data_IF_624734899572
#
_entry.id   IF_624734899572
#
_cell.length_a   1.000
_cell.length_b   1.000
_cell.length_c   1.000
_cell.angle_alpha   90.00
_cell.angle_beta   90.00
_cell.angle_gamma   90.00
#
_symmetry.space_group_name_H-M   'P 1'
#
loop_
_entity.id
_entity.type
_entity.pdbx_description
1 polymer ?
#
# COMPACT_ATOMS: atom_id res chain seq x y z
N UNK A 1 -5.69 -5.10 -5.35
CA UNK A 1 -4.63 -5.35 -4.25
C UNK A 1 -4.61 -5.94 -3.64
N UNK A 2 -4.88 -6.93 -2.49
CA UNK A 2 -4.67 -7.95 -1.44
C UNK A 2 -4.56 -9.31 -2.21
N UNK A 3 -5.18 -9.85 -3.38
CA UNK A 3 -5.01 -11.26 -4.31
C UNK A 3 -3.94 -10.50 -4.92
N UNK A 4 -3.43 -9.55 -5.48
CA UNK A 4 -2.25 -9.21 -6.22
C UNK A 4 -1.28 -9.52 -5.71
N UNK A 5 -1.23 -8.75 -4.12
CA UNK A 5 0.06 -8.70 -3.18
C UNK A 5 0.45 -10.19 -2.94
N UNK A 6 -0.69 -10.91 -2.84
CA UNK A 6 -0.70 -12.33 -2.73
C UNK A 6 -0.16 -13.29 -3.97
N UNK A 7 -0.15 -13.00 -5.01
CA UNK A 7 -0.10 -13.09 -6.70
C UNK A 7 1.84 -13.45 -6.57
N UNK A 8 2.03 -12.04 -6.19
CA UNK A 8 3.62 -11.88 -6.47
C UNK A 8 4.35 -12.79 -5.84
N UNK A 9 4.06 -13.19 -4.28
CA UNK A 9 5.01 -13.94 -3.55
C UNK A 9 5.08 -14.78 -4.04
N UNK A 10 4.23 -15.68 -5.22
CA UNK A 10 4.32 -17.27 -5.66
C UNK A 10 5.01 -17.46 -7.05
N UNK A 11 5.04 -16.07 -7.59
CA UNK A 11 5.67 -15.85 -9.30
C UNK A 11 7.14 -15.88 -9.42
N UNK A 12 7.75 -15.78 -8.08
CA UNK A 12 9.40 -16.04 -7.79
C UNK A 12 10.26 -14.97 -9.03
N UNK A 13 9.66 -13.61 -8.85
CA UNK A 13 9.92 -12.63 -9.56
C UNK A 13 11.29 -12.04 -9.42
N UNK A 14 12.14 -11.20 -10.01
CA UNK A 14 13.31 -10.72 -9.93
C UNK A 14 13.22 -9.53 -8.64
N UNK A 15 14.20 -9.39 -8.12
CA UNK A 15 14.15 -8.40 -6.73
C UNK A 15 13.51 -6.99 -7.43
N UNK A 16 14.19 -6.56 -8.28
CA UNK A 16 13.55 -5.01 -8.96
C UNK A 16 12.20 -4.72 -9.48
N UNK A 17 11.74 -5.92 -10.06
CA UNK A 17 10.49 -6.47 -10.77
C UNK A 17 9.17 -6.24 -10.07
N UNK A 18 9.78 -7.28 -8.66
CA UNK A 18 8.96 -7.66 -7.69
C UNK A 18 9.02 -6.24 -6.93
N UNK A 19 9.06 -5.58 -6.36
CA UNK A 19 9.19 -3.97 -5.91
C UNK A 19 8.69 -2.82 -6.80
N UNK A 20 8.47 -3.12 -7.99
CA UNK A 20 8.16 -2.33 -8.92
C UNK A 20 6.37 -2.25 -9.01
N UNK A 21 6.18 -4.33 -8.82
CA UNK A 21 4.88 -4.33 -8.48
C UNK A 21 4.06 -4.42 -7.29
N UNK A 22 5.27 -4.31 -6.22
CA UNK A 22 4.15 -3.80 -4.98
C UNK A 22 4.24 -1.95 -5.22
N UNK A 23 4.76 -1.76 -5.47
CA UNK A 23 4.86 -0.10 -5.89
C UNK A 23 3.40 0.20 -6.33
N UNK A 24 3.46 -0.25 -7.77
CA UNK A 24 2.01 -0.60 -8.84
C UNK A 24 1.16 -0.30 -8.31
N UNK A 25 0.89 -1.56 -7.51
CA UNK A 25 -0.52 -2.14 -7.07
C UNK A 25 -1.28 -1.17 -5.78
N UNK A 26 -0.09 -0.51 -5.20
CA UNK A 26 -0.03 0.16 -3.67
C UNK A 26 -0.85 1.54 -4.30
N UNK A 27 0.32 2.20 -5.31
CA UNK A 27 -0.56 3.42 -6.27
C UNK A 27 -1.94 3.25 -6.70
N UNK A 28 -2.05 2.54 -7.58
CA UNK A 28 -3.46 2.18 -8.04
C UNK A 28 -4.55 1.32 -7.22
N UNK A 29 -4.20 1.19 -5.57
CA UNK A 29 -4.97 1.44 -5.05
C UNK A 29 -5.49 2.60 -4.06
N UNK A 30 -4.07 3.28 -3.85
CA UNK A 30 -4.52 4.59 -3.55
C UNK A 30 -5.47 5.93 -4.69
N UNK A 31 -4.90 5.47 -5.77
CA UNK A 31 -6.06 6.45 -6.65
C UNK A 31 -7.53 6.21 -6.90
N UNK A 32 -7.75 4.89 -6.78
CA UNK A 32 -9.00 4.30 -6.69
C UNK A 32 -9.98 4.67 -5.00
N UNK A 33 -8.96 4.73 -3.96
CA UNK A 33 -9.50 4.86 -3.02
C UNK A 33 -9.35 6.01 -2.65
N UNK A 34 -8.44 7.19 -3.13
CA UNK A 34 -8.50 8.46 -2.89
C UNK A 34 -8.59 9.51 -3.87
N UNK A 35 -9.19 9.39 -5.19
CA UNK A 35 -9.36 10.11 -6.36
C UNK A 35 -7.79 10.16 -6.97
N UNK A 36 -7.30 10.07 -6.24
CA UNK A 36 -5.85 10.81 -6.33
C UNK A 36 -4.34 10.22 -7.87
N UNK A 37 -4.03 10.52 -8.57
CA UNK A 37 -2.77 10.26 -9.64
C UNK A 37 -1.77 10.02 -9.09
N UNK A 38 -2.06 8.75 -8.20
CA UNK A 38 -0.28 8.17 -7.77
C UNK A 38 0.27 7.45 -8.65
N UNK A 39 -0.33 6.68 -9.31
CA UNK A 39 0.93 6.66 -10.28
C UNK A 39 2.11 7.60 -10.98
N UNK A 40 1.44 8.76 -10.87
CA UNK A 40 2.04 9.77 -11.90
C UNK A 40 2.56 11.10 -10.67
N UNK A 41 2.75 10.62 -9.79
CA UNK A 41 3.30 10.92 -8.51
C UNK A 41 4.66 10.42 -8.22
N UNK A 42 5.55 11.37 -8.07
CA UNK A 42 6.87 10.54 -6.84
C UNK A 42 6.47 10.18 -6.29
N UNK A 43 7.34 9.53 -5.25
CA UNK A 43 7.41 8.87 -4.42
C UNK A 43 7.00 9.75 -3.11
N UNK A 44 7.92 10.77 -2.91
CA UNK A 44 7.59 12.10 -2.30
C UNK A 44 6.28 13.01 -2.29
N UNK A 45 5.89 13.12 -3.78
CA UNK A 45 4.45 13.54 -3.53
C UNK A 45 3.26 12.65 -3.32
N UNK A 46 3.07 11.43 -3.43
CA UNK A 46 2.45 10.69 -3.04
C UNK A 46 2.31 10.80 -1.25
N UNK A 47 3.66 10.59 -0.76
CA UNK A 47 3.54 11.08 0.51
C UNK A 47 2.90 12.51 1.06
N UNK A 48 2.96 13.15 0.60
CA UNK A 48 2.88 14.53 0.72
C UNK A 48 1.11 14.60 0.81
N UNK A 49 0.91 14.06 -0.52
CA UNK A 49 -0.46 13.90 -0.66
C UNK A 49 -1.25 13.20 0.43
N UNK A 50 -0.91 11.68 0.95
CA UNK A 50 -1.62 10.84 1.78
C UNK A 50 -1.43 11.89 3.01
N UNK A 51 -0.81 12.74 3.29
CA UNK A 51 -0.92 13.21 4.97
C UNK A 51 -2.05 14.40 5.10
N UNK A 52 -2.15 14.99 3.90
CA UNK A 52 -3.15 15.86 3.64
C UNK A 52 -4.46 15.12 4.03
N UNK A 53 -4.28 13.70 3.45
CA UNK A 53 -5.78 12.76 3.79
C UNK A 53 -6.04 12.36 5.06
N UNK A 54 -5.38 13.12 5.78
CA UNK A 54 -5.73 12.25 7.07
C UNK A 54 -5.62 11.13 7.52
N UNK A 55 -4.67 10.25 6.59
CA UNK A 55 -4.54 8.94 6.68
C UNK A 55 -4.19 8.45 7.98
N UNK A 56 -3.98 7.03 8.62
CA UNK A 56 -4.02 6.79 10.19
C UNK A 56 -2.42 7.07 10.21
N UNK A 57 -1.78 7.66 11.65
CA UNK A 57 -0.22 8.01 11.57
C UNK A 57 0.17 6.79 11.43
N UNK A 58 -0.01 5.69 11.76
CA UNK A 58 0.76 3.90 11.59
C UNK A 58 0.57 3.71 10.09
N UNK A 59 -0.27 3.82 9.82
CA UNK A 59 0.10 3.61 7.97
C UNK A 59 0.68 4.61 7.44
N UNK A 60 0.72 5.72 8.16
CA UNK A 60 1.66 6.74 7.12
C UNK A 60 2.89 6.51 6.88
N UNK A 61 3.06 5.67 8.15
CA UNK A 61 4.75 5.09 8.95
C UNK A 61 5.19 4.17 7.93
N UNK A 62 4.29 3.18 7.96
CA UNK A 62 4.27 1.98 6.74
C UNK A 62 4.04 2.38 5.32
N UNK A 63 3.66 2.85 4.76
CA UNK A 63 3.91 3.45 3.40
C UNK A 63 5.15 4.01 3.36
N UNK A 64 5.58 5.00 4.02
CA UNK A 64 6.74 5.75 4.04
C UNK A 64 7.83 4.57 4.15
N UNK A 65 7.88 3.70 4.79
CA UNK A 65 9.24 2.88 5.33
C UNK A 65 9.04 1.67 3.86
N UNK A 66 8.32 1.44 3.57
CA UNK A 66 7.77 0.43 1.68
C UNK A 66 8.12 1.02 0.84
N UNK A 67 7.82 2.63 0.90
CA UNK A 67 7.93 3.11 -0.56
C UNK A 67 9.39 3.01 -0.95
N UNK A 68 10.47 3.71 0.77
CA UNK A 68 11.46 3.97 0.18
C UNK A 68 12.48 2.44 0.00
N UNK A 69 12.03 1.39 0.35
CA UNK A 69 12.47 0.04 0.17
C UNK A 69 12.26 -0.44 -1.07
N UNK A 70 11.22 0.11 -1.57
CA UNK A 70 10.84 0.15 -3.00
C UNK A 70 12.20 0.59 -3.72
N UNK A 71 12.00 2.29 -3.74
CA UNK A 71 13.07 3.25 -4.85
C UNK A 71 14.39 2.35 -4.40
N UNK A 72 14.80 2.06 -2.99
CA UNK A 72 16.39 1.52 -2.89
C UNK A 72 16.11 0.19 -4.00
N UNK A 73 15.05 -0.67 -3.93
CA UNK A 73 15.35 -1.63 -5.02
C UNK A 73 15.63 -1.39 -6.30
N UNK A 74 14.75 -0.71 -6.68
CA UNK A 74 14.30 -0.52 -7.68
C UNK A 74 15.63 0.38 -9.14
N UNK A 75 16.40 1.40 -7.80
CA UNK A 75 17.37 2.56 -8.24
C UNK A 75 18.91 2.28 -7.81
N UNK A 76 18.61 1.58 -6.48
CA UNK A 76 20.01 1.71 -5.88
C UNK A 76 20.90 0.08 -5.67
N UNK A 77 19.87 -0.81 -6.32
CA UNK A 77 20.50 -2.49 -6.32
C UNK A 77 20.41 -3.03 -5.24
N UNK A 78 19.38 -2.48 -3.84
CA UNK A 78 19.22 -3.39 -2.82
C UNK A 78 18.83 -4.61 -3.52
N UNK A 79 19.41 -5.93 -2.85
CA UNK A 79 18.81 -6.93 -3.14
C UNK A 79 18.34 -7.75 -1.78
N UNK A 80 17.13 -7.47 -0.93
CA UNK A 80 16.69 -8.12 0.12
C UNK A 80 16.67 -9.74 -0.27
N UNK A 81 16.78 -10.15 1.09
CA UNK A 81 16.66 -11.53 1.33
C UNK A 81 15.32 -11.86 0.97
N UNK A 82 14.88 -13.31 0.97
CA UNK A 82 13.57 -13.67 0.83
C UNK A 82 12.45 -13.41 2.10
N UNK A 83 13.38 -13.35 3.03
CA UNK A 83 12.64 -12.87 4.26
C UNK A 83 12.20 -11.79 4.44
N UNK A 84 13.23 -10.83 4.23
CA UNK A 84 12.81 -9.56 4.19
C UNK A 84 11.82 -9.11 2.79
N UNK A 85 11.83 -9.54 1.75
CA UNK A 85 10.99 -9.63 0.68
C UNK A 85 9.45 -9.84 0.72
N UNK A 86 9.85 -10.92 1.71
CA UNK A 86 8.18 -11.43 2.26
C UNK A 86 7.79 -10.57 3.65
N UNK A 87 8.58 -10.04 4.39
CA UNK A 87 8.04 -9.16 5.49
C UNK A 87 7.66 -7.58 4.79
N UNK A 88 7.98 -7.24 3.49
CA UNK A 88 7.27 -6.19 2.66
C UNK A 88 6.36 -6.37 2.16
N UNK A 89 5.95 -8.00 1.49
CA UNK A 89 4.50 -7.86 0.92
C UNK A 89 3.57 -7.83 2.21
N UNK A 90 4.02 -8.47 4.07
CA UNK A 90 3.31 -8.66 4.83
C UNK A 90 3.07 -7.05 4.90
N UNK A 91 3.58 -5.99 5.14
CA UNK A 91 3.73 -4.58 5.19
C UNK A 91 2.88 -3.59 4.21
N UNK A 92 3.09 -4.70 2.55
CA UNK A 92 2.06 -4.08 1.67
C UNK A 92 0.52 -4.41 2.27
N UNK A 93 0.20 -5.87 2.55
CA UNK A 93 -0.72 -6.10 3.03
C UNK A 93 -1.82 -5.40 3.86
N UNK A 94 -0.60 -5.23 5.37
CA UNK A 94 -1.20 -4.37 6.96
C UNK A 94 -1.69 -3.08 6.17
N UNK A 95 -0.61 -2.35 5.34
CA UNK A 95 -0.94 -1.04 4.79
C UNK A 95 -2.37 -1.04 3.83
N UNK A 96 -2.54 -1.97 2.97
CA UNK A 96 -4.52 -2.23 2.65
C UNK A 96 -5.10 -2.53 3.34
N UNK A 97 -4.69 -3.42 4.56
CA UNK A 97 -5.95 -3.70 5.56
C UNK A 97 -6.16 -2.45 6.16
N UNK A 98 -5.64 -1.88 7.20
CA UNK A 98 -5.71 -0.81 7.99
C UNK A 98 -6.19 0.26 6.87
N UNK A 99 -6.47 0.51 5.75
CA UNK A 99 -6.52 1.44 5.10
C UNK A 99 -7.90 1.42 4.25
N UNK A 100 -8.33 -0.07 4.10
CA UNK A 100 -9.49 -0.81 4.14
C UNK A 100 -10.76 0.45 4.48
N UNK A 101 -11.92 0.41 3.90
CA UNK A 101 -12.90 1.24 4.52
C UNK A 101 -13.46 0.59 5.79
N UNK A 102 -13.20 0.75 7.08
CA UNK A 102 -14.04 0.18 8.56
C UNK A 102 -15.27 -0.03 7.88
N UNK A 103 -16.30 -1.63 7.26
CA UNK A 103 -17.49 -1.64 7.22
C UNK A 103 -17.99 -0.55 8.46
N UNK A 104 -18.90 0.08 7.85
CA UNK A 104 -20.07 0.88 8.41
C UNK A 104 -20.79 -0.02 9.66
N UNK A 105 -21.23 0.30 10.70
CA UNK A 105 -21.70 -0.97 11.24
C UNK A 105 -23.19 -0.57 10.58
N UNK A 106 -23.77 -1.75 10.12
CA UNK A 106 -24.95 -2.26 9.64
C UNK A 106 -25.99 -0.57 9.80
N UNK A 107 -26.54 -0.04 9.04
CA UNK A 107 -27.38 1.11 9.13
C UNK A 107 -28.83 0.94 9.61
N UNK A 108 -28.90 -0.43 10.52
CA UNK A 108 -30.68 -0.60 11.25
C UNK A 108 -30.05 -0.49 12.78
N UNK A 109 -29.83 1.12 13.27
CA UNK A 109 -30.45 1.21 14.60
C UNK A 109 -30.51 2.82 14.14
N UNK A 110 -31.68 2.84 13.38
CA UNK A 110 -32.66 4.26 13.17
C UNK A 110 -33.93 4.17 12.95
N UNK A 111 -34.62 2.67 13.01
CA UNK A 111 -35.62 2.68 12.95
C UNK A 111 -36.18 2.57 14.47
N UNK A 112 -36.76 3.73 14.79
CA UNK A 112 -38.29 4.20 15.58
C UNK A 112 -38.02 2.95 16.89
N UNK A 113 -37.58 4.53 17.87
CA UNK A 113 -38.80 5.06 18.79
C UNK A 113 -39.37 6.20 18.41
N UNK A 114 -40.28 5.95 17.96
CA UNK A 114 -41.67 6.95 18.14
C UNK A 114 -42.48 6.60 19.17
#
# INVERSE_FOLDING_TARGET
ALAEIDALLRMGLPVKEYYDRISDILRLYFERRYGISALSMTTYDLHRRLLQLQADPQARSWIKALFTRCDLAKFARLLPGEEETREDAESARRIVRQLAPQAAPPAEELVAKR
#
